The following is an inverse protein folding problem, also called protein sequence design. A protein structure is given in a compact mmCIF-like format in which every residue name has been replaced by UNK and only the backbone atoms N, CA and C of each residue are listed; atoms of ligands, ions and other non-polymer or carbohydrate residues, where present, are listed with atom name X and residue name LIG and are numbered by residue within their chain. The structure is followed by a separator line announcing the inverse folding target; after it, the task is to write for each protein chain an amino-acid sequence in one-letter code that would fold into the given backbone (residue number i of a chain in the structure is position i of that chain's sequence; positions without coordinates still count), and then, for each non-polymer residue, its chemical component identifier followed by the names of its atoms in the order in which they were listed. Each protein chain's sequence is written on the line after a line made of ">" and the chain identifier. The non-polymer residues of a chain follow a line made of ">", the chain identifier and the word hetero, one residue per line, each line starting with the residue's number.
data_IF_876454160741
#
_entry.id   IF_876454160741
#
_cell.length_a   1.000
_cell.length_b   1.000
_cell.length_c   1.000
_cell.angle_alpha   90.00
_cell.angle_beta   90.00
_cell.angle_gamma   90.00
#
_symmetry.space_group_name_H-M   'P 1'
#
loop_
_entity.id
_entity.type
_entity.pdbx_description
1 polymer ?
#
# COMPACT_ATOMS: atom_id res chain seq x y z
N UNK A 1 -17.01 -19.31 11.69
CA UNK A 1 -15.42 -19.25 10.68
C UNK A 1 -15.67 -17.87 10.23
N UNK A 2 -16.45 -17.42 9.63
CA UNK A 2 -17.24 -16.53 9.38
C UNK A 2 -16.49 -14.73 9.60
N UNK A 3 -16.99 -15.37 11.31
CA UNK A 3 -17.31 -13.76 11.82
C UNK A 3 -15.51 -13.52 12.46
N UNK A 4 -14.73 -14.56 11.93
CA UNK A 4 -12.90 -14.04 12.55
C UNK A 4 -12.61 -13.06 11.20
N UNK A 5 -12.82 -13.37 9.89
CA UNK A 5 -12.81 -13.01 8.73
C UNK A 5 -13.25 -11.51 9.02
N UNK A 6 -14.28 -11.06 9.11
CA UNK A 6 -14.79 -9.75 9.03
C UNK A 6 -15.19 -9.09 10.71
N UNK A 7 -14.24 -9.40 11.56
CA UNK A 7 -14.06 -9.16 12.80
C UNK A 7 -13.52 -7.52 12.61
N UNK A 8 -14.67 -6.81 13.13
CA UNK A 8 -14.19 -5.34 12.72
C UNK A 8 -13.33 -4.61 14.36
N UNK A 9 -12.93 -5.91 15.44
CA UNK A 9 -11.69 -5.55 16.12
C UNK A 9 -10.48 -5.02 16.03
N UNK A 10 -9.85 -4.16 16.38
CA UNK A 10 -8.63 -3.51 16.52
C UNK A 10 -7.75 -4.80 16.27
N UNK A 11 -6.24 -5.33 15.60
CA UNK A 11 -5.60 -6.06 15.67
C UNK A 11 -4.81 -5.46 17.03
N UNK A 12 -4.83 -7.28 17.98
CA UNK A 12 -4.24 -6.98 19.44
C UNK A 12 -2.94 -6.30 20.03
N UNK A 13 -2.07 -6.15 18.73
CA UNK A 13 -0.48 -5.76 18.40
C UNK A 13 -0.71 -4.23 17.83
N UNK A 14 -1.07 -4.01 17.60
CA UNK A 14 -1.47 -2.35 16.42
C UNK A 14 -1.06 -1.44 17.65
N UNK A 15 0.30 -0.88 17.35
CA UNK A 15 0.47 0.46 17.81
C UNK A 15 -0.01 1.65 17.94
N UNK A 16 -1.15 1.47 17.03
CA UNK A 16 -2.32 2.84 16.65
C UNK A 16 -3.41 2.48 17.36
N UNK A 17 -3.49 1.79 18.03
CA UNK A 17 -5.09 1.06 18.74
C UNK A 17 -5.76 2.21 19.38
N UNK A 18 -4.64 3.25 20.30
CA UNK A 18 -5.18 3.58 21.21
C UNK A 18 -5.38 5.22 21.19
N UNK A 19 -4.96 5.14 19.49
CA UNK A 19 -5.08 6.77 19.48
C UNK A 19 -6.33 7.70 19.33
N UNK A 20 -6.68 8.56 19.69
CA UNK A 20 -7.88 9.47 20.45
C UNK A 20 -8.56 9.72 18.48
N UNK A 21 -7.46 10.33 17.58
CA UNK A 21 -8.46 11.02 16.47
C UNK A 21 -8.78 9.26 15.40
N UNK A 22 -9.80 9.46 14.69
CA UNK A 22 -9.90 8.81 13.29
C UNK A 22 -9.61 9.53 12.39
N UNK A 23 -10.20 8.40 11.43
CA UNK A 23 -10.59 9.15 9.84
C UNK A 23 -11.36 10.20 9.74
N UNK A 24 -11.20 11.05 9.27
CA UNK A 24 -12.45 12.01 8.72
C UNK A 24 -13.66 11.56 8.03
N UNK A 25 -13.13 10.01 7.18
CA UNK A 25 -13.98 9.34 6.54
C UNK A 25 -13.79 7.82 6.98
N UNK A 26 -14.48 6.89 6.70
CA UNK A 26 -14.20 5.46 7.18
C UNK A 26 -13.89 5.17 5.47
N UNK A 27 -13.28 4.12 5.20
CA UNK A 27 -12.92 3.35 4.08
C UNK A 27 -14.20 2.78 2.76
N UNK A 28 -15.25 2.96 3.67
CA UNK A 28 -16.96 2.17 3.15
C UNK A 28 -17.42 3.62 2.79
N UNK A 29 -17.20 4.35 3.22
CA UNK A 29 -17.83 5.81 2.69
C UNK A 29 -16.49 7.13 1.63
N UNK A 30 -15.40 6.49 1.83
CA UNK A 30 -14.29 6.91 0.73
C UNK A 30 -14.83 7.19 -0.29
N UNK A 31 -15.12 6.27 -1.30
CA UNK A 31 -15.92 6.30 -2.33
C UNK A 31 -16.60 7.25 -2.53
N UNK A 32 -17.72 7.20 -1.79
CA UNK A 32 -18.74 8.61 -1.65
C UNK A 32 -18.37 9.96 -1.74
N UNK A 33 -16.98 10.39 -0.49
CA UNK A 33 -16.33 11.43 -0.21
C UNK A 33 -15.38 11.41 -1.35
N UNK A 34 -14.99 11.15 -2.21
CA UNK A 34 -13.87 10.76 -3.39
C UNK A 34 -13.81 10.20 -4.50
N UNK A 35 -14.54 10.21 -5.02
CA UNK A 35 -15.25 9.02 -6.25
C UNK A 35 -14.14 9.18 -7.32
N UNK A 36 -13.40 10.07 -7.84
CA UNK A 36 -12.14 10.30 -8.82
C UNK A 36 -11.06 9.93 -8.08
N UNK A 37 -11.23 10.16 -6.87
CA UNK A 37 -9.38 9.27 -6.39
C UNK A 37 -9.59 7.61 -6.26
N UNK A 38 -10.76 7.28 -5.52
CA UNK A 38 -11.35 5.84 -5.57
C UNK A 38 -10.91 5.36 -7.10
N UNK A 39 -12.00 5.83 -7.65
CA UNK A 39 -11.51 5.49 -9.37
C UNK A 39 -10.35 5.19 -10.09
N UNK A 40 -9.94 6.32 -9.70
CA UNK A 40 -8.50 6.90 -10.39
C UNK A 40 -7.65 5.74 -10.03
N UNK A 41 -7.29 5.36 -8.34
CA UNK A 41 -7.05 4.81 -8.16
C UNK A 41 -6.84 3.21 -8.15
N UNK A 42 -8.14 2.63 -8.19
CA UNK A 42 -8.50 1.15 -8.97
C UNK A 42 -7.79 0.79 -10.52
N UNK A 43 -8.53 1.95 -11.28
CA UNK A 43 -7.66 1.93 -13.01
C UNK A 43 -6.28 2.21 -13.54
N UNK A 44 -5.96 3.12 -12.42
CA UNK A 44 -4.33 3.87 -12.56
C UNK A 44 -3.38 3.85 -11.45
N UNK A 45 -3.40 2.61 -10.86
CA UNK A 45 -3.13 2.72 -8.83
C UNK A 45 -1.61 3.24 -9.10
N UNK A 46 -0.47 2.83 -9.55
CA UNK A 46 0.44 3.37 -9.92
C UNK A 46 0.60 5.32 -10.03
N UNK A 47 -0.04 6.28 -10.92
CA UNK A 47 -0.26 7.33 -11.02
C UNK A 47 -0.88 7.73 -9.41
N UNK A 48 -2.23 7.25 -8.91
CA UNK A 48 -2.60 7.77 -8.27
C UNK A 48 -1.76 7.89 -6.70
N UNK A 49 -1.21 6.70 -6.56
CA UNK A 49 -0.35 6.59 -5.32
C UNK A 49 0.80 7.58 -5.23
N UNK A 50 1.68 7.35 -6.60
CA UNK A 50 2.65 8.70 -6.59
C UNK A 50 2.52 10.28 -6.18
N UNK A 51 0.81 10.51 -7.07
CA UNK A 51 0.04 11.54 -6.53
C UNK A 51 -0.29 11.42 -4.88
N UNK A 52 -0.59 10.77 -4.36
CA UNK A 52 -1.14 10.64 -3.15
C UNK A 52 0.29 10.63 -2.06
N UNK A 53 1.14 9.89 -2.46
CA UNK A 53 2.42 10.31 -1.24
C UNK A 53 3.15 11.39 -1.89
N UNK A 54 2.88 12.36 -3.07
CA UNK A 54 3.64 13.10 -3.20
C UNK A 54 2.70 14.52 -2.20
N UNK A 55 1.56 14.16 -2.15
CA UNK A 55 0.79 15.40 -1.94
C UNK A 55 0.97 14.95 0.22
N UNK A 56 1.37 13.98 0.59
CA UNK A 56 1.38 13.20 1.87
C UNK A 56 3.23 14.27 2.24
N UNK A 57 3.75 14.09 1.69
CA UNK A 57 5.36 14.92 1.48
C UNK A 57 5.55 15.61 1.46
N UNK A 58 4.04 16.85 1.41
CA UNK A 58 3.96 18.05 0.99
C UNK A 58 5.05 18.65 -0.10
N UNK A 59 5.05 17.74 -1.05
CA UNK A 59 5.97 17.46 -2.23
C UNK A 59 7.28 17.97 -2.56
N UNK A 60 7.46 17.77 -1.07
CA UNK A 60 9.38 17.58 -1.13
C UNK A 60 9.66 16.69 -0.63
N UNK A 61 10.60 16.22 -1.78
CA UNK A 61 10.31 15.03 -2.19
C UNK A 61 11.96 14.31 -1.61
N UNK A 62 12.88 15.72 -0.73
CA UNK A 62 13.93 15.62 0.44
C UNK A 62 13.68 14.51 1.81
N UNK A 63 12.16 14.60 1.95
CA UNK A 63 11.59 13.90 2.88
C UNK A 63 11.11 12.30 2.54
N UNK A 64 11.42 12.05 1.43
CA UNK A 64 10.68 10.46 0.64
C UNK A 64 12.10 9.91 1.14
N UNK A 65 11.45 8.72 1.76
CA UNK A 65 12.27 7.41 2.00
C UNK A 65 11.37 5.94 1.41
N UNK A 66 11.53 4.98 0.84
CA UNK A 66 11.24 3.99 0.62
C UNK A 66 10.18 3.51 1.46
N UNK A 67 8.68 3.38 1.11
CA UNK A 67 7.73 2.96 1.84
C UNK A 67 7.71 3.63 3.25
N UNK A 68 8.42 4.86 3.48
CA UNK A 68 8.56 5.49 4.83
C UNK A 68 9.49 5.10 5.66
N UNK A 69 10.00 3.63 5.39
CA UNK A 69 10.57 2.82 6.26
C UNK A 69 9.23 1.35 7.35
N UNK A 70 8.23 1.80 6.83
CA UNK A 70 7.36 1.04 7.48
C UNK A 70 7.33 -0.53 7.59
N UNK A 71 7.88 -0.78 5.80
CA UNK A 71 8.42 -1.98 5.34
C UNK A 71 9.46 -2.39 5.42
N UNK A 72 10.54 -1.98 6.71
CA UNK A 72 11.72 -2.43 6.63
C UNK A 72 11.87 -3.96 7.37
N UNK A 73 12.75 -4.75 6.57
CA UNK A 73 12.80 -6.03 7.41
C UNK A 73 11.25 -7.05 6.84
N UNK A 74 10.29 -6.32 6.49
CA UNK A 74 9.53 -6.88 5.59
C UNK A 74 9.99 -8.11 4.26
N UNK A 75 10.84 -7.72 3.63
CA UNK A 75 11.41 -8.45 2.64
C UNK A 75 13.19 -7.94 2.80
N UNK A 76 14.14 -9.10 2.75
CA UNK A 76 15.34 -9.42 2.45
C UNK A 76 15.52 -8.62 1.79
N UNK A 77 16.73 -7.30 1.99
CA UNK A 77 17.14 -6.10 1.08
C UNK A 77 16.74 -5.25 0.68
N UNK A 78 15.48 -5.09 1.71
CA UNK A 78 14.29 -3.46 1.08
C UNK A 78 14.51 -3.05 2.58
N UNK A 79 15.44 -2.34 2.68
CA UNK A 79 16.01 -1.23 3.61
C UNK A 79 15.39 0.63 3.17
N UNK A 80 14.73 1.22 4.21
CA UNK A 80 14.80 2.47 4.10
C UNK A 80 16.10 3.09 3.85
N UNK A 81 16.58 4.27 3.09
CA UNK A 81 17.76 4.79 2.85
C UNK A 81 18.56 4.35 2.34
N UNK A 82 18.48 3.37 2.29
CA UNK A 82 19.63 2.08 0.99
C UNK A 82 19.40 1.73 -0.36
N UNK A 83 17.96 2.22 -0.78
CA UNK A 83 17.37 2.00 -2.23
C UNK A 83 18.01 3.53 -3.16
N UNK A 84 18.70 3.84 -2.69
CA UNK A 84 19.10 5.29 -3.89
C UNK A 84 18.30 6.18 -3.83
N UNK A 85 17.70 6.33 -2.69
CA UNK A 85 16.23 8.10 -2.94
C UNK A 85 16.83 9.07 -2.56
N UNK A 86 18.33 9.13 -1.60
CA UNK A 86 18.71 10.45 -1.27
C UNK A 86 18.95 11.24 -3.13
N UNK A 87 19.25 9.96 -4.18
CA UNK A 87 20.16 10.31 -5.00
C UNK A 87 19.20 10.61 -6.01
N UNK A 88 17.62 9.71 -6.09
CA UNK A 88 16.64 9.98 -7.09
C UNK A 88 15.58 9.43 -6.36
N UNK A 89 14.58 10.04 -5.62
CA UNK A 89 13.36 10.28 -4.72
C UNK A 89 12.13 9.67 -5.77
N UNK A 90 12.14 10.34 -7.22
CA UNK A 90 11.52 10.40 -7.81
C UNK A 90 11.93 8.87 -8.87
N UNK A 91 12.67 8.75 -9.04
CA UNK A 91 12.82 7.28 -9.89
C UNK A 91 12.45 6.29 -8.62
N UNK A 92 12.82 6.26 -7.66
CA UNK A 92 12.49 5.04 -6.08
C UNK A 92 11.05 4.95 -6.01
N UNK A 93 10.26 6.26 -6.14
CA UNK A 93 9.26 6.09 -5.72
C UNK A 93 8.12 5.81 -7.07
N UNK A 94 8.56 6.39 -8.29
CA UNK A 94 7.74 5.16 -9.42
C UNK A 94 8.26 3.44 -9.66
N UNK A 95 9.52 3.24 -8.62
CA UNK A 95 9.66 1.93 -8.44
C UNK A 95 9.09 1.14 -7.74
N UNK A 96 8.54 1.75 -6.63
CA UNK A 96 7.60 1.27 -5.21
C UNK A 96 6.37 1.00 -5.64
N UNK A 97 6.01 1.70 -6.79
CA UNK A 97 4.62 1.98 -7.31
C UNK A 97 4.19 0.92 -8.36
N UNK A 98 5.57 -0.23 -8.91
CA UNK A 98 5.44 -0.69 -9.87
C UNK A 98 4.29 -1.95 -9.96
N UNK A 99 3.40 -2.04 -10.41
CA UNK A 99 2.41 -3.21 -10.67
C UNK A 99 3.27 -4.24 -11.14
N UNK A 100 3.34 -5.33 -10.67
CA UNK A 100 3.26 -6.47 -11.44
C UNK A 100 2.20 -6.48 -12.35
N UNK A 101 2.49 -6.27 -13.65
CA UNK A 101 1.97 -6.87 -14.98
C UNK A 101 2.55 -7.79 -15.71
N UNK A 102 2.25 -8.86 -15.64
CA UNK A 102 2.88 -10.17 -16.25
C UNK A 102 3.40 -9.63 -17.31
N UNK A 103 4.83 -9.84 -18.13
CA UNK A 103 5.27 -10.56 -18.95
C UNK A 103 5.70 -9.60 -19.64
N UNK A 104 6.46 -9.50 -20.89
CA UNK A 104 7.94 -9.84 -20.23
C UNK A 104 9.32 -9.01 -20.53
N UNK A 105 9.98 -8.88 -19.92
CA UNK A 105 11.54 -8.51 -20.27
C UNK A 105 11.74 -7.22 -21.12
N UNK A 106 11.98 -6.02 -20.36
CA UNK A 106 12.40 -5.27 -21.33
C UNK A 106 13.80 -5.06 -21.20
N UNK A 107 14.55 -5.35 -22.33
CA UNK A 107 15.74 -5.21 -22.62
C UNK A 107 16.12 -3.79 -22.49
N UNK A 108 16.94 -3.43 -21.31
CA UNK A 108 17.84 -2.40 -20.95
C UNK A 108 18.87 -2.05 -21.87
N UNK A 109 19.12 -2.01 -22.86
CA UNK A 109 20.65 -1.74 -23.86
C UNK A 109 21.21 -0.78 -23.25
N UNK A 110 22.72 -1.18 -23.04
CA UNK A 110 23.50 -1.16 -21.41
C UNK A 110 23.93 0.55 -21.75
N UNK A 111 23.88 1.59 -20.56
CA UNK A 111 24.16 2.57 -20.50
C UNK A 111 25.05 2.68 -18.75
N UNK A 112 26.36 2.51 -18.63
CA UNK A 112 26.82 2.80 -17.33
C UNK A 112 25.77 3.02 -15.77
N UNK A 113 25.29 2.72 -15.28
CA UNK A 113 25.16 2.94 -13.90
C UNK A 113 25.39 0.73 -13.33
N UNK A 114 26.54 1.35 -11.86
CA UNK A 114 26.86 0.44 -10.94
C UNK A 114 25.49 -0.38 -10.43
N UNK A 115 25.35 -1.32 -11.09
CA UNK A 115 24.90 -2.62 -10.49
C UNK A 115 24.86 -2.71 -8.68
N UNK A 116 23.37 -2.53 -8.85
CA UNK A 116 22.42 -3.52 -7.45
C UNK A 116 21.45 -3.63 -8.43
N UNK A 117 21.25 -4.96 -9.37
CA UNK A 117 20.28 -5.62 -9.94
C UNK A 117 19.22 -6.39 -8.58
N UNK A 118 17.91 -6.35 -8.36
CA UNK A 118 17.09 -6.55 -7.25
C UNK A 118 16.38 -7.79 -8.71
N UNK A 119 16.77 -8.13 -8.64
CA UNK A 119 16.31 -9.37 -10.08
C UNK A 119 14.88 -10.32 -8.74
N UNK A 120 14.30 -9.72 -8.06
CA UNK A 120 12.62 -10.64 -7.54
C UNK A 120 11.90 -11.28 -8.51
N UNK A 121 12.00 -12.04 -8.89
CA UNK A 121 11.55 -12.97 -10.24
C UNK A 121 10.41 -13.41 -8.95
N UNK A 122 10.34 -13.29 -8.22
CA UNK A 122 9.56 -14.38 -6.92
C UNK A 122 8.31 -13.62 -6.89
N UNK A 123 8.47 -12.09 -6.81
CA UNK A 123 7.39 -11.39 -6.04
C UNK A 123 6.73 -10.56 -7.12
N UNK A 124 6.35 -10.69 -8.16
CA UNK A 124 5.25 -10.31 -9.15
C UNK A 124 3.74 -10.59 -8.42
N UNK A 125 3.01 -10.82 -7.54
CA UNK A 125 2.02 -10.66 -7.31
C UNK A 125 0.88 -9.54 -6.02
N UNK A 126 1.89 -9.17 -4.88
CA UNK A 126 1.45 -8.37 -3.68
C UNK A 126 2.39 -7.68 -3.45
N UNK A 127 3.46 -7.13 -3.17
CA UNK A 127 4.60 -6.42 -2.54
C UNK A 127 4.59 -5.45 -2.59
N UNK A 128 4.54 -4.34 -3.91
CA UNK A 128 4.75 -3.22 -4.17
C UNK A 128 3.47 -1.99 -3.82
N UNK A 129 2.85 -2.15 -4.72
CA UNK A 129 2.01 -0.88 -4.68
C UNK A 129 1.22 -1.11 -3.20
N UNK A 130 0.54 -2.36 -3.40
CA UNK A 130 0.09 -2.23 -1.46
C UNK A 130 0.82 -2.10 -0.61
N UNK A 131 2.04 -2.39 -0.34
CA UNK A 131 2.98 -1.76 0.84
C UNK A 131 3.02 -0.40 0.89
N UNK A 132 3.12 0.41 -0.60
CA UNK A 132 2.94 1.44 -0.55
C UNK A 132 1.53 2.61 -0.54
N UNK A 133 0.63 1.77 -0.66
CA UNK A 133 -0.39 2.21 -0.38
C UNK A 133 -0.35 2.06 1.47
N UNK A 134 0.02 1.64 1.77
CA UNK A 134 -0.35 1.14 3.33
C UNK A 134 0.78 1.80 4.05
N UNK A 135 1.68 1.82 3.57
CA UNK A 135 3.43 2.82 3.98
C UNK A 135 2.52 4.08 4.21
N UNK A 136 2.11 4.73 3.27
CA UNK A 136 1.02 6.07 2.91
C UNK A 136 0.08 6.31 4.12
N UNK A 137 -0.69 5.76 4.15
CA UNK A 137 -1.58 5.58 5.41
C UNK A 137 -1.34 5.17 6.44
N UNK A 138 -0.31 4.82 7.15
CA UNK A 138 0.56 4.29 7.80
C UNK A 138 1.43 5.57 8.18
N UNK A 139 1.76 6.48 7.24
CA UNK A 139 2.15 7.88 7.30
C UNK A 139 1.57 8.75 7.93
N UNK A 140 0.42 9.03 7.29
CA UNK A 140 -0.95 9.88 7.58
C UNK A 140 -1.70 9.73 9.03
N UNK A 141 -1.35 8.51 9.16
CA UNK A 141 -2.30 7.72 10.37
C UNK A 141 -1.07 8.70 11.68
N UNK A 142 0.28 8.03 11.43
CA UNK A 142 1.11 8.70 12.32
C UNK A 142 1.55 9.71 12.83
N UNK A 143 1.44 10.66 11.19
CA UNK A 143 1.69 12.47 11.55
C UNK A 143 0.15 12.65 11.93
N UNK A 144 -0.89 12.62 12.09
CA UNK A 144 -2.00 13.01 12.53
C UNK A 144 -2.74 12.24 13.96
N UNK A 145 -2.19 11.24 14.31
CA UNK A 145 -2.38 10.08 15.50
C UNK A 145 -3.27 9.72 15.23
N UNK A 146 -3.94 9.11 14.14
CA UNK A 146 -5.20 8.90 13.81
C UNK A 146 -5.19 6.80 14.41
N UNK A 147 -6.59 6.64 14.12
CA UNK A 147 -6.28 5.19 14.21
C UNK A 147 -7.77 4.72 13.21
N UNK A 148 -7.55 2.95 12.91
CA UNK A 148 -8.55 2.33 11.78
C UNK A 148 -9.72 2.86 12.78
N UNK A 149 -10.78 2.79 11.75
CA UNK A 149 -11.89 2.87 11.69
C UNK A 149 -12.63 1.28 12.04
N UNK A 150 -13.64 0.82 12.10
CA UNK A 150 -14.32 -0.70 12.35
C UNK A 150 -14.06 -1.64 11.11
N UNK A 151 -14.72 -0.25 10.30
CA UNK A 151 -15.06 -0.77 8.99
C UNK A 151 -13.52 -0.89 8.04
N UNK A 152 -12.66 -0.38 8.68
CA UNK A 152 -11.52 -0.07 7.49
C UNK A 152 -10.84 -1.64 7.97
N UNK A 153 -11.09 -1.91 9.64
CA UNK A 153 -10.40 -3.19 9.97
C UNK A 153 -11.33 -4.63 9.23
N UNK A 154 -12.53 -4.54 8.55
CA UNK A 154 -13.01 -5.12 8.18
C UNK A 154 -12.87 -5.77 6.51
N UNK A 155 -12.93 -4.02 5.91
CA UNK A 155 -12.49 -4.35 4.77
C UNK A 155 -11.33 -4.74 4.08
N UNK A 156 -10.16 -4.41 5.04
CA UNK A 156 -8.55 -4.58 5.40
C UNK A 156 -8.33 -6.48 5.63
N UNK A 157 -8.91 -6.97 6.06
CA UNK A 157 -9.35 -8.09 6.72
C UNK A 157 -10.00 -8.95 5.56
N UNK A 158 -11.07 -8.89 5.00
CA UNK A 158 -11.79 -9.55 3.98
C UNK A 158 -10.79 -9.60 2.62
N UNK A 159 -10.38 -8.10 2.46
CA UNK A 159 -9.22 -8.44 1.20
C UNK A 159 -8.39 -9.59 1.75
N UNK A 160 -7.58 -9.72 2.60
CA UNK A 160 -6.27 -10.12 3.04
C UNK A 160 -6.93 -12.08 2.85
N UNK A 161 -8.46 -11.70 3.19
CA UNK A 161 -8.66 -13.58 3.55
C UNK A 161 -8.97 -13.88 1.95
N UNK A 162 -9.44 -13.20 0.95
CA UNK A 162 -9.75 -13.27 -0.03
C UNK A 162 -8.55 -13.70 -1.02
N UNK A 163 -7.17 -12.29 -0.82
CA UNK A 163 -6.21 -12.73 -1.31
C UNK A 163 -5.29 -14.35 -0.87
N UNK A 164 -5.72 -14.69 0.20
CA UNK A 164 -4.55 -15.97 0.98
C UNK A 164 -5.80 -16.73 0.09
N UNK A 165 -7.15 -16.80 0.11
CA UNK A 165 -7.98 -18.08 -0.74
C UNK A 165 -7.58 -17.99 -2.29
N UNK A 166 -6.68 -17.17 -2.91
CA UNK A 166 -6.68 -17.04 -3.96
C UNK A 166 -5.15 -18.02 -4.26
N UNK A 167 -3.89 -17.29 -3.37
CA UNK A 167 -2.99 -18.06 -3.31
C UNK A 167 -2.86 -19.51 -3.02
N UNK A 168 -3.90 -20.31 -1.88
CA UNK A 168 -4.37 -21.69 -1.81
C UNK A 168 -4.89 -22.45 -3.00
N UNK A 169 -6.04 -21.69 -3.39
CA UNK A 169 -6.95 -22.26 -5.01
C UNK A 169 -5.27 -22.14 -6.06
N UNK A 170 -5.20 -21.42 -5.91
CA UNK A 170 -3.69 -21.53 -7.04
C UNK A 170 -2.72 -22.56 -6.86
N UNK A 171 -1.90 -23.11 -5.73
CA UNK A 171 -1.47 -24.11 -4.99
C UNK A 171 -1.76 -25.19 -5.24
N UNK A 172 -3.30 -25.97 -5.57
CA UNK A 172 -4.63 -26.74 -5.36
C UNK A 172 -4.58 -27.18 -7.08
N UNK A 173 -5.04 -25.52 -7.79
CA UNK A 173 -4.75 -26.23 -9.15
C UNK A 173 -3.50 -26.28 -10.00
N UNK A 174 -2.32 -26.22 -9.04
CA UNK A 174 -1.36 -26.46 -9.48
C UNK A 174 -1.03 -28.32 -9.58
N UNK A 175 -1.83 -28.87 -8.37
CA UNK A 175 -1.65 -30.04 -7.99
C UNK A 175 -2.88 -30.85 -8.68
N UNK A 176 -4.04 -30.30 -9.12
CA UNK A 176 -4.97 -30.33 -9.41
C UNK A 176 -5.74 -29.84 -10.89
N UNK A 177 -5.72 -30.27 -12.17
CA UNK A 177 -5.98 -29.64 -13.45
C UNK A 177 -7.39 -29.19 -13.25
N UNK A 178 -7.90 -30.43 -12.82
CA UNK A 178 -10.33 -29.69 -12.49
C UNK A 178 -10.09 -28.54 -11.99
N UNK A 179 -9.17 -28.50 -10.93
CA UNK A 179 -9.75 -27.32 -9.86
C UNK A 179 -8.84 -25.77 -10.35
N UNK A 180 -8.53 -25.70 -11.70
CA UNK A 180 -7.89 -24.30 -12.00
C UNK A 180 -8.84 -23.81 -12.26
N UNK A 181 -10.27 -23.69 -13.15
CA UNK A 181 -10.95 -22.82 -13.78
C UNK A 181 -11.86 -22.00 -12.03
N UNK A 182 -11.70 -22.64 -10.87
CA UNK A 182 -12.25 -22.25 -9.37
C UNK A 182 -11.09 -21.21 -9.31
N UNK A 183 -9.60 -21.93 -9.30
CA UNK A 183 -8.64 -21.15 -9.04
C UNK A 183 -8.44 -20.15 -9.54
N UNK A 184 -9.02 -19.87 -11.23
CA UNK A 184 -8.82 -18.60 -12.02
C UNK A 184 -10.18 -17.51 -11.68
N UNK A 185 -11.26 -18.46 -11.22
CA UNK A 185 -12.05 -17.73 -10.81
C UNK A 185 -11.77 -16.55 -9.33
N UNK A 186 -11.36 -17.45 -8.28
CA UNK A 186 -10.58 -16.70 -6.92
C UNK A 186 -9.87 -16.13 -7.08
N UNK A 187 -9.01 -16.10 -8.28
CA UNK A 187 -8.02 -14.90 -8.59
C UNK A 187 -8.38 -13.65 -8.98
N UNK A 188 -9.45 -14.10 -9.83
CA UNK A 188 -10.05 -12.78 -10.30
C UNK A 188 -11.23 -12.13 -9.54
N UNK A 189 -12.12 -12.49 -8.28
CA UNK A 189 -12.32 -11.86 -7.21
C UNK A 189 -11.18 -11.40 -6.58
N UNK A 190 -9.95 -11.90 -6.05
CA UNK A 190 -9.03 -11.56 -5.14
C UNK A 190 -8.21 -10.10 -6.11
N UNK A 191 -8.25 -10.29 -7.24
CA UNK A 191 -7.85 -8.93 -7.87
C UNK A 191 -8.89 -7.15 -7.64
N UNK A 192 -9.88 -8.26 -7.97
CA UNK A 192 -11.11 -7.23 -7.55
C UNK A 192 -11.27 -6.64 -6.21
N UNK A 193 -11.53 -7.73 -5.17
CA UNK A 193 -11.12 -7.09 -4.26
C UNK A 193 -10.19 -5.61 -3.74
N UNK A 194 -9.40 -6.43 -3.87
CA UNK A 194 -8.11 -6.19 -3.95
C UNK A 194 -7.92 -4.18 -4.36
N UNK A 195 -8.20 -4.27 -5.92
CA UNK A 195 -8.66 -2.97 -6.77
C UNK A 195 -8.98 -2.06 -6.00
N UNK A 196 -10.24 -2.61 -5.56
CA UNK A 196 -11.52 -1.84 -4.51
C UNK A 196 -11.33 -1.00 -3.26
N UNK A 197 -10.50 -2.34 -2.42
CA UNK A 197 -9.88 -1.86 -1.08
C UNK A 197 -8.63 -1.11 -1.23
N UNK A 198 -7.94 -0.94 -2.27
CA UNK A 198 -7.07 0.24 -2.21
C UNK A 198 -7.02 1.18 -3.06
N UNK A 199 -8.51 1.30 -4.01
CA UNK A 199 -9.66 2.63 -4.24
C UNK A 199 -9.75 3.39 -3.13
N UNK A 200 -10.47 2.91 -2.44
CA UNK A 200 -10.73 3.18 -1.24
C UNK A 200 -10.07 3.24 0.11
N UNK A 201 -8.95 2.82 0.21
CA UNK A 201 -7.96 3.61 1.35
C UNK A 201 -7.14 4.86 0.83
N UNK A 202 -6.88 4.44 -0.53
CA UNK A 202 -6.38 5.96 -1.89
C UNK A 202 -7.17 7.52 -1.45
N UNK A 203 -8.27 6.69 -1.32
CA UNK A 203 -9.50 8.16 -0.93
C UNK A 203 -9.62 8.25 0.14
N UNK A 204 -9.38 7.51 1.05
CA UNK A 204 -9.49 8.11 2.30
C UNK A 204 -8.26 8.79 2.90
N UNK A 205 -6.95 8.58 2.77
CA UNK A 205 -6.31 9.06 2.94
C UNK A 205 -6.08 10.47 2.07
N UNK A 206 -6.80 10.30 0.45
CA UNK A 206 -6.72 12.33 -0.34
C UNK A 206 -7.90 12.59 0.38
N UNK A 207 -8.77 12.45 1.09
CA UNK A 207 -9.67 13.57 2.17
C UNK A 207 -9.01 13.78 2.80
N UNK A 208 -8.40 12.89 3.50
CA UNK A 208 -7.71 13.41 5.37
C UNK A 208 -6.94 14.43 4.63
N UNK A 209 -5.99 14.03 3.91
CA UNK A 209 -5.04 15.17 3.32
C UNK A 209 -5.61 16.61 3.28
N UNK A 210 -6.70 16.58 2.32
CA UNK A 210 -7.61 17.36 2.36
C UNK A 210 -8.18 18.69 3.21
N UNK A 211 -8.62 17.49 4.17
CA UNK A 211 -9.08 18.12 5.36
C UNK A 211 -8.26 18.63 6.01
N UNK A 212 -7.16 18.41 6.52
CA UNK A 212 -6.02 18.56 7.22
C UNK A 212 -5.07 19.34 6.52
N UNK A 213 -5.63 20.43 5.98
CA UNK A 213 -4.66 21.30 4.80
C UNK A 213 -4.00 22.66 6.08
N UNK A 214 -3.43 22.51 7.06
CA UNK A 214 -2.12 22.58 7.99
C UNK A 214 -1.15 23.06 7.15
N UNK A 215 -0.66 23.13 5.84
CA UNK A 215 0.37 23.63 5.04
C UNK A 215 1.78 24.97 5.91
N UNK A 216 1.39 24.52 7.17
CA UNK A 216 2.24 25.41 7.56
C UNK A 216 2.80 24.74 9.21
N UNK A 217 2.51 23.83 9.63
CA UNK A 217 2.89 22.92 10.75
C UNK A 217 4.34 22.08 9.63
N UNK A 218 5.44 22.66 9.89
CA UNK A 218 6.70 21.72 9.95
C UNK A 218 6.60 20.77 10.91
N UNK A 219 7.19 19.57 10.61
CA UNK A 219 6.51 18.31 11.57
C UNK A 219 7.65 19.22 13.17
N UNK A 220 6.93 18.35 13.96
CA UNK A 220 7.61 19.09 14.78
C UNK A 220 8.85 18.33 14.93
N UNK A 221 10.11 18.95 15.20
CA UNK A 221 11.28 18.42 15.71
C UNK A 221 11.02 17.95 17.10
N UNK A 222 10.43 16.35 16.50
CA UNK A 222 10.52 15.40 17.86
C UNK A 222 11.91 14.25 17.82
N UNK A 223 12.71 14.52 18.71
CA UNK A 223 13.80 13.72 18.80
C UNK A 223 13.67 12.57 18.67
N UNK A 224 12.77 11.51 18.55
CA UNK A 224 12.23 10.51 18.49
C UNK A 224 11.54 9.81 17.86
N UNK A 225 12.04 9.98 16.32
CA UNK A 225 11.76 8.97 15.45
C UNK A 225 13.25 8.09 15.74
N UNK A 226 13.37 7.75 16.53
CA UNK A 226 14.42 6.44 17.15
C UNK A 226 13.73 5.07 15.81
N UNK A 227 14.51 5.36 15.03
CA UNK A 227 15.00 4.35 13.90
C UNK A 227 14.83 3.06 14.53
N UNK A 228 13.34 2.68 14.47
CA UNK A 228 13.12 0.84 14.12
C UNK A 228 13.70 0.80 12.82
#
# INVERSE_FOLDING_TARGET
>A
MCFFLCSGEPVGDDPRRDRENRFAVDMMQAPRADPLCCLGSCFCPCCAQIYIRRKALHYDMRNYVCCQGYMDGFVPCLYAGQCGEASCPNLCLCVEERVARSRPALHMRKGHLTDRHCDCTCMQAFACNGCAVSATRMLVMDRHNLRSDEWDNRIIRFNNCIQVASIVCNCIGVCIPEARDLADLVRCMANCTYAATQGCMTAQVNVELEKREDFSAQPPEDDTMERF
#
